data_IF_570734381630
#
_entry.id   IF_570734381630
#
_cell.length_a   1.000
_cell.length_b   1.000
_cell.length_c   1.000
_cell.angle_alpha   90.00
_cell.angle_beta   90.00
_cell.angle_gamma   90.00
#
_symmetry.space_group_name_H-M   'P 1'
#
loop_
_entity.id
_entity.type
_entity.pdbx_description
1 polymer ?
2 non-polymer ?
3 non-polymer ?
4 water ?
#
# COMPACT_ATOMS: atom_id res chain seq x y z
N UNK A 7 -21.79 7.13 -6.37
CA UNK A 7 -21.61 5.71 -6.22
C UNK A 7 -20.29 5.25 -6.84
N UNK A 8 -20.20 5.32 -8.16
CA UNK A 8 -18.99 4.91 -8.86
C UNK A 8 -17.90 5.96 -8.74
N UNK A 9 -18.25 7.24 -8.90
CA UNK A 9 -17.26 8.30 -8.77
C UNK A 9 -16.74 8.40 -7.35
N UNK A 10 -17.56 8.06 -6.35
CA UNK A 10 -17.10 8.03 -4.97
C UNK A 10 -16.04 6.96 -4.77
N UNK A 11 -16.30 5.75 -5.28
CA UNK A 11 -15.31 4.68 -5.20
C UNK A 11 -14.08 5.01 -6.03
N UNK A 12 -14.27 5.64 -7.20
CA UNK A 12 -13.14 6.02 -8.03
C UNK A 12 -12.27 7.05 -7.34
N UNK A 13 -12.88 8.02 -6.65
CA UNK A 13 -12.11 9.06 -5.98
C UNK A 13 -11.30 8.48 -4.83
N UNK A 14 -11.90 7.59 -4.03
CA UNK A 14 -11.17 6.97 -2.93
C UNK A 14 -10.01 6.12 -3.43
N UNK A 15 -10.14 5.53 -4.62
CA UNK A 15 -9.03 4.81 -5.22
C UNK A 15 -7.93 5.77 -5.69
N UNK A 16 -8.32 6.96 -6.16
CA UNK A 16 -7.32 7.94 -6.59
C UNK A 16 -6.58 8.56 -5.41
N UNK A 17 -7.26 8.73 -4.28
CA UNK A 17 -6.56 9.14 -3.06
C UNK A 17 -5.62 8.05 -2.57
N UNK A 18 -6.05 6.79 -2.66
CA UNK A 18 -5.18 5.69 -2.25
C UNK A 18 -4.00 5.54 -3.20
N UNK A 19 -4.23 5.73 -4.51
CA UNK A 19 -3.13 5.66 -5.46
C UNK A 19 -2.14 6.79 -5.22
N UNK A 20 -2.63 7.97 -4.87
CA UNK A 20 -1.74 9.10 -4.62
C UNK A 20 -0.82 8.85 -3.43
N UNK A 21 -1.31 8.13 -2.41
CA UNK A 21 -0.46 7.82 -1.25
C UNK A 21 0.58 6.78 -1.60
N UNK A 22 0.20 5.76 -2.38
CA UNK A 22 1.13 4.68 -2.70
C UNK A 22 2.27 5.18 -3.60
N UNK A 23 1.94 5.99 -4.61
CA UNK A 23 2.98 6.50 -5.50
C UNK A 23 3.88 7.52 -4.81
N UNK A 24 3.38 8.19 -3.78
CA UNK A 24 4.21 9.11 -3.02
C UNK A 24 5.31 8.37 -2.26
N UNK A 25 5.06 7.12 -1.88
CA UNK A 25 6.08 6.32 -1.20
C UNK A 25 7.10 5.79 -2.20
N UNK A 26 6.66 5.44 -3.41
CA UNK A 26 7.58 4.96 -4.43
C UNK A 26 8.62 6.02 -4.77
N UNK A 27 8.18 7.25 -5.05
CA UNK A 27 9.12 8.32 -5.36
C UNK A 27 9.99 8.68 -4.15
N UNK A 28 9.45 8.53 -2.94
CA UNK A 28 10.27 8.71 -1.76
C UNK A 28 11.35 7.63 -1.66
N UNK A 29 11.06 6.43 -2.16
CA UNK A 29 12.05 5.35 -2.16
C UNK A 29 13.14 5.61 -3.20
N UNK A 30 12.77 6.18 -4.35
CA UNK A 30 13.75 6.41 -5.41
C UNK A 30 14.73 7.52 -5.06
N UNK A 31 14.39 8.39 -4.12
CA UNK A 31 15.29 9.45 -3.68
C UNK A 31 16.11 9.06 -2.46
N UNK A 32 16.02 7.81 -2.01
CA UNK A 32 16.78 7.35 -0.86
C UNK A 32 18.22 7.04 -1.27
N UNK A 33 19.10 7.05 -0.26
CA UNK A 33 20.48 6.66 -0.49
C UNK A 33 20.57 5.18 -0.86
N UNK A 34 21.68 4.81 -1.47
CA UNK A 34 21.90 3.39 -1.77
C UNK A 34 21.94 2.53 -0.51
N UNK A 35 22.59 2.92 0.59
CA UNK A 35 22.42 2.12 1.82
C UNK A 35 21.01 2.18 2.36
N UNK A 36 20.35 3.34 2.30
CA UNK A 36 18.98 3.44 2.81
C UNK A 36 18.03 2.58 1.99
N UNK A 37 18.24 2.52 0.67
CA UNK A 37 17.41 1.65 -0.17
C UNK A 37 17.69 0.18 0.14
N UNK A 38 18.96 -0.18 0.29
CA UNK A 38 19.31 -1.56 0.63
C UNK A 38 18.73 -1.96 1.98
N UNK A 39 18.77 -1.05 2.95
CA UNK A 39 18.17 -1.33 4.25
C UNK A 39 16.67 -1.56 4.14
N UNK A 40 16.00 -0.87 3.21
CA UNK A 40 14.57 -1.06 3.03
C UNK A 40 14.26 -2.42 2.42
N UNK A 41 15.08 -2.87 1.46
CA UNK A 41 14.81 -4.10 0.74
C UNK A 41 15.01 -5.35 1.59
N UNK A 42 15.53 -5.22 2.82
CA UNK A 42 15.71 -6.35 3.70
C UNK A 42 14.45 -6.67 4.52
N UNK A 43 13.36 -5.95 4.30
CA UNK A 43 12.11 -6.21 5.00
C UNK A 43 11.18 -7.02 4.09
N UNK A 44 10.54 -8.04 4.67
CA UNK A 44 9.70 -8.94 3.92
C UNK A 44 8.26 -8.44 3.88
N UNK A 45 7.65 -8.53 2.70
CA UNK A 45 6.25 -8.15 2.50
C UNK A 45 5.51 -9.31 1.84
N UNK A 46 4.31 -9.57 2.32
CA UNK A 46 3.50 -10.68 1.84
C UNK A 46 2.50 -10.17 0.80
N UNK A 47 2.43 -10.86 -0.33
CA UNK A 47 1.55 -10.58 -1.46
C UNK A 47 0.31 -11.45 -1.40
N UNK A 48 -0.86 -10.89 -1.65
CA UNK A 48 -2.07 -11.71 -1.72
C UNK A 48 -2.05 -12.59 -2.96
N UNK A 49 -2.61 -13.79 -2.82
CA UNK A 49 -2.67 -14.71 -3.96
C UNK A 49 -3.60 -14.19 -5.05
N UNK A 50 -4.59 -13.39 -4.69
CA UNK A 50 -5.54 -12.83 -5.64
C UNK A 50 -5.85 -11.39 -5.23
N UNK A 51 -5.94 -10.50 -6.23
CA UNK A 51 -6.26 -9.10 -5.99
C UNK A 51 -7.05 -8.59 -7.20
N UNK A 52 -8.35 -8.87 -7.22
CA UNK A 52 -9.22 -8.44 -8.29
C UNK A 52 -10.50 -7.76 -7.81
N UNK A 53 -10.69 -7.59 -6.50
CA UNK A 53 -11.89 -6.97 -5.97
C UNK A 53 -11.49 -6.04 -4.83
N UNK A 54 -12.41 -5.14 -4.47
CA UNK A 54 -12.15 -4.20 -3.38
C UNK A 54 -11.91 -4.94 -2.07
N UNK A 55 -12.57 -6.08 -1.87
CA UNK A 55 -12.39 -6.85 -0.64
C UNK A 55 -10.95 -7.32 -0.47
N UNK A 56 -10.18 -7.42 -1.55
CA UNK A 56 -8.79 -7.85 -1.44
C UNK A 56 -7.88 -6.77 -0.89
N UNK A 57 -8.38 -5.55 -0.67
CA UNK A 57 -7.61 -4.53 0.02
C UNK A 57 -7.37 -4.86 1.48
N UNK A 58 -8.07 -5.87 2.01
CA UNK A 58 -7.78 -6.33 3.37
C UNK A 58 -6.34 -6.81 3.49
N UNK A 59 -5.80 -7.43 2.44
CA UNK A 59 -4.42 -7.88 2.46
C UNK A 59 -3.43 -6.74 2.35
N UNK A 60 -3.89 -5.54 1.97
CA UNK A 60 -3.05 -4.35 2.02
C UNK A 60 -3.08 -3.73 3.41
N UNK A 61 -4.24 -3.74 4.06
CA UNK A 61 -4.36 -3.13 5.39
C UNK A 61 -3.49 -3.87 6.41
N UNK A 62 -3.42 -5.19 6.32
CA UNK A 62 -2.65 -5.96 7.28
C UNK A 62 -1.15 -5.74 7.15
N UNK A 63 -0.70 -5.10 6.07
CA UNK A 63 0.71 -4.82 5.86
C UNK A 63 1.09 -3.37 6.11
N UNK A 64 0.15 -2.53 6.55
CA UNK A 64 0.46 -1.12 6.75
C UNK A 64 1.36 -0.90 7.95
N UNK A 65 1.25 -1.75 8.98
CA UNK A 65 2.11 -1.65 10.15
C UNK A 65 3.53 -2.11 9.82
N UNK A 66 3.73 -3.23 9.11
CA UNK A 66 5.09 -3.53 8.63
C UNK A 66 5.63 -2.49 7.65
N UNK A 67 4.77 -1.92 6.80
CA UNK A 67 5.22 -0.89 5.87
C UNK A 67 5.74 0.34 6.62
N UNK A 68 5.03 0.76 7.66
CA UNK A 68 5.47 1.91 8.45
C UNK A 68 6.76 1.59 9.21
N UNK A 69 6.88 0.37 9.73
CA UNK A 69 8.10 -0.02 10.43
C UNK A 69 9.28 -0.09 9.47
N UNK A 70 9.04 -0.51 8.23
CA UNK A 70 10.12 -0.58 7.25
C UNK A 70 10.60 0.82 6.87
N UNK A 71 9.66 1.73 6.59
CA UNK A 71 10.04 3.08 6.19
C UNK A 71 10.77 3.82 7.29
N UNK A 72 10.40 3.58 8.55
CA UNK A 72 11.06 4.26 9.66
C UNK A 72 12.48 3.76 9.89
N UNK A 73 12.86 2.63 9.31
CA UNK A 73 14.24 2.18 9.40
C UNK A 73 15.19 3.08 8.61
N UNK A 74 14.68 3.78 7.60
CA UNK A 74 15.52 4.71 6.86
C UNK A 74 15.88 5.92 7.71
N UNK A 75 14.97 6.36 8.57
CA UNK A 75 15.23 7.44 9.50
C UNK A 75 15.02 8.84 8.97
N UNK A 76 14.26 8.99 7.88
CA UNK A 76 14.04 10.31 7.31
C UNK A 76 13.15 11.15 8.22
N UNK A 77 11.91 10.73 8.40
CA UNK A 77 10.99 11.52 9.23
C UNK A 77 9.87 10.62 9.76
N UNK A 78 9.76 10.47 11.08
CA UNK A 78 8.71 9.58 11.62
C UNK A 78 7.31 10.13 11.47
N UNK A 79 7.13 11.45 11.49
CA UNK A 79 5.80 12.01 11.38
C UNK A 79 5.25 11.97 9.96
N UNK A 80 6.13 12.08 8.96
CA UNK A 80 5.66 11.99 7.58
C UNK A 80 5.21 10.58 7.24
N UNK A 81 5.97 9.57 7.68
CA UNK A 81 5.57 8.18 7.45
C UNK A 81 4.27 7.88 8.15
N UNK A 82 4.06 8.47 9.33
CA UNK A 82 2.83 8.24 10.07
C UNK A 82 1.62 8.81 9.32
N UNK A 83 1.77 9.99 8.72
CA UNK A 83 0.64 10.62 8.04
C UNK A 83 0.31 9.96 6.72
N UNK A 84 1.31 9.40 6.02
CA UNK A 84 1.03 8.77 4.72
C UNK A 84 0.41 7.40 4.91
N UNK A 85 0.92 6.61 5.85
CA UNK A 85 0.36 5.29 6.10
C UNK A 85 -1.04 5.40 6.70
N UNK A 86 -1.24 6.37 7.59
CA UNK A 86 -2.57 6.61 8.14
C UNK A 86 -3.56 6.99 7.04
N UNK A 87 -3.12 7.77 6.06
CA UNK A 87 -3.99 8.12 4.95
C UNK A 87 -4.33 6.89 4.12
N UNK A 88 -3.38 5.97 3.95
CA UNK A 88 -3.65 4.72 3.26
C UNK A 88 -4.71 3.93 4.02
N UNK A 89 -4.56 3.84 5.35
CA UNK A 89 -5.51 3.09 6.16
C UNK A 89 -6.91 3.69 6.09
N UNK A 90 -7.00 5.02 5.94
CA UNK A 90 -8.31 5.66 5.89
C UNK A 90 -9.07 5.24 4.63
N UNK A 91 -8.43 5.36 3.47
CA UNK A 91 -9.12 5.08 2.21
C UNK A 91 -9.24 3.58 1.94
N UNK A 92 -8.37 2.74 2.51
CA UNK A 92 -8.57 1.30 2.39
C UNK A 92 -9.85 0.90 3.11
N UNK A 93 -10.04 1.40 4.33
CA UNK A 93 -11.25 1.08 5.08
C UNK A 93 -12.50 1.69 4.43
N UNK A 94 -12.34 2.82 3.73
CA UNK A 94 -13.46 3.41 3.01
C UNK A 94 -13.88 2.57 1.81
N UNK A 95 -12.99 1.73 1.28
CA UNK A 95 -13.25 0.98 0.07
C UNK A 95 -13.77 -0.43 0.32
N UNK A 96 -13.22 -1.13 1.31
CA UNK A 96 -13.58 -2.51 1.58
C UNK A 96 -14.30 -2.71 2.91
N UNK A 97 -14.54 -1.64 3.67
CA UNK A 97 -15.23 -1.76 4.94
C UNK A 97 -14.39 -1.35 6.11
N UNK A 98 -15.04 -0.92 7.20
CA UNK A 98 -14.31 -0.43 8.37
C UNK A 98 -13.77 -1.54 9.25
N UNK A 99 -14.25 -2.77 9.08
CA UNK A 99 -13.82 -3.89 9.90
C UNK A 99 -13.33 -5.03 9.01
N UNK A 100 -12.72 -6.02 9.65
CA UNK A 100 -12.13 -7.16 8.95
C UNK A 100 -13.20 -8.23 8.75
N UNK A 101 -13.63 -8.39 7.50
CA UNK A 101 -14.63 -9.40 7.15
C UNK A 101 -14.12 -10.39 6.12
N UNK A 102 -12.88 -10.26 5.66
CA UNK A 102 -12.32 -11.12 4.64
C UNK A 102 -11.02 -11.75 5.15
N UNK A 103 -10.87 -13.05 4.92
CA UNK A 103 -9.68 -13.80 5.33
C UNK A 103 -8.71 -13.84 4.17
N UNK A 104 -7.58 -13.16 4.31
CA UNK A 104 -6.62 -13.02 3.22
C UNK A 104 -5.80 -14.28 3.04
N UNK A 105 -5.54 -14.63 1.79
CA UNK A 105 -4.68 -15.74 1.41
C UNK A 105 -3.43 -15.17 0.76
N UNK A 106 -2.29 -15.31 1.42
CA UNK A 106 -1.03 -14.77 0.93
C UNK A 106 -0.22 -15.85 0.24
N UNK A 107 0.68 -15.40 -0.65
CA UNK A 107 1.55 -16.34 -1.35
C UNK A 107 2.66 -16.84 -0.43
N UNK A 108 3.25 -17.97 -0.82
CA UNK A 108 4.29 -18.58 0.00
C UNK A 108 5.57 -17.75 0.02
N UNK A 109 5.85 -17.01 -1.04
CA UNK A 109 7.08 -16.26 -1.18
C UNK A 109 6.88 -14.82 -0.73
N UNK A 110 7.79 -14.33 0.10
CA UNK A 110 7.77 -12.92 0.49
C UNK A 110 8.34 -12.06 -0.63
N UNK A 111 8.11 -10.75 -0.51
CA UNK A 111 8.55 -9.80 -1.53
C UNK A 111 9.08 -8.55 -0.85
N UNK A 112 9.83 -7.77 -1.62
CA UNK A 112 10.41 -6.53 -1.11
C UNK A 112 9.34 -5.43 -1.07
N UNK A 113 9.75 -4.24 -0.62
CA UNK A 113 8.82 -3.12 -0.57
C UNK A 113 8.52 -2.59 -1.95
N UNK A 114 9.45 -2.75 -2.90
CA UNK A 114 9.22 -2.28 -4.26
C UNK A 114 8.13 -3.10 -4.93
N UNK A 115 8.27 -4.43 -4.90
CA UNK A 115 7.24 -5.30 -5.45
C UNK A 115 5.91 -5.13 -4.71
N UNK A 116 5.97 -4.80 -3.42
CA UNK A 116 4.76 -4.57 -2.65
C UNK A 116 4.00 -3.36 -3.16
N UNK A 117 4.69 -2.23 -3.34
CA UNK A 117 4.03 -1.01 -3.79
C UNK A 117 3.56 -1.14 -5.23
N UNK A 118 4.39 -1.75 -6.09
CA UNK A 118 4.02 -1.90 -7.50
C UNK A 118 2.76 -2.75 -7.66
N UNK A 119 2.57 -3.74 -6.79
CA UNK A 119 1.40 -4.60 -6.92
C UNK A 119 0.10 -3.84 -6.62
N UNK A 120 0.11 -3.02 -5.56
CA UNK A 120 -1.11 -2.31 -5.19
C UNK A 120 -1.32 -1.07 -6.04
N UNK A 121 -0.25 -0.47 -6.57
CA UNK A 121 -0.42 0.63 -7.51
C UNK A 121 -1.09 0.15 -8.78
N UNK A 122 -0.60 -0.97 -9.33
CA UNK A 122 -1.27 -1.58 -10.48
C UNK A 122 -2.68 -2.01 -10.12
N UNK A 123 -2.91 -2.44 -8.88
CA UNK A 123 -4.24 -2.82 -8.44
C UNK A 123 -5.20 -1.63 -8.50
N UNK A 124 -4.79 -0.50 -7.92
CA UNK A 124 -5.66 0.68 -7.94
C UNK A 124 -5.88 1.18 -9.35
N UNK A 125 -4.82 1.21 -10.17
CA UNK A 125 -4.94 1.69 -11.54
C UNK A 125 -5.88 0.82 -12.36
N UNK A 126 -5.91 -0.49 -12.09
CA UNK A 126 -6.75 -1.39 -12.86
C UNK A 126 -8.23 -1.12 -12.59
N UNK A 127 -8.62 -1.04 -11.32
CA UNK A 127 -10.02 -0.85 -10.98
C UNK A 127 -10.49 0.55 -11.39
N UNK A 128 -9.60 1.54 -11.35
CA UNK A 128 -9.97 2.89 -11.76
C UNK A 128 -10.29 2.91 -13.26
N UNK A 129 -9.56 2.13 -14.05
CA UNK A 129 -9.79 2.12 -15.50
C UNK A 129 -11.16 1.57 -15.85
N UNK A 130 -11.68 0.62 -15.06
CA UNK A 130 -13.00 0.07 -15.33
C UNK A 130 -14.12 1.01 -14.87
N UNK A 131 -13.85 1.85 -13.88
CA UNK A 131 -14.87 2.78 -13.40
C UNK A 131 -14.94 4.03 -14.27
N UNK A 132 -13.79 4.48 -14.79
CA UNK A 132 -13.75 5.68 -15.61
C UNK A 132 -14.31 5.39 -17.00
#
# INVERSE_FOLDING_TARGET
MAPTSSSTKKTQLQLEHLLLDLQMILNMLNNYDNPKLTRLLTFKFYMPKKATSLKHLQCLEEELKPLEEALNAAGDDPKTIRDVVSNINVFVLELKGSETTFMCEYADETATIIEFLNRWITFCQSIISTLT
#
